data_IF_456183464497
#
_entry.id   IF_456183464497
#
_cell.length_a   1.000
_cell.length_b   1.000
_cell.length_c   1.000
_cell.angle_alpha   90.00
_cell.angle_beta   90.00
_cell.angle_gamma   90.00
#
_symmetry.space_group_name_H-M   'P 1'
#
loop_
_entity.id
_entity.type
_entity.pdbx_description
1 polymer ?
#
# COMPACT_ATOMS: atom_id res chain seq x y z
N UNK A 1 6.61 25.20 -1.03
CA UNK A 1 6.38 26.47 -0.02
C UNK A 1 7.54 27.32 0.50
N UNK A 2 7.78 28.47 0.45
CA UNK A 2 8.52 29.77 0.18
C UNK A 2 8.44 30.32 1.73
N UNK A 3 9.01 29.87 2.98
CA UNK A 3 9.36 29.99 4.16
C UNK A 3 9.90 31.52 4.35
N UNK A 4 10.68 32.14 3.51
CA UNK A 4 11.38 33.25 3.22
C UNK A 4 10.57 34.54 3.52
N UNK A 5 9.06 34.47 3.36
CA UNK A 5 7.69 34.82 2.83
C UNK A 5 7.31 35.51 4.26
N UNK A 6 7.24 34.52 5.20
CA UNK A 6 6.75 34.55 6.92
C UNK A 6 7.23 35.54 7.62
N UNK A 7 6.86 36.27 8.31
CA UNK A 7 7.15 36.94 9.70
C UNK A 7 7.35 36.03 11.10
N UNK A 8 8.32 36.05 11.71
CA UNK A 8 8.52 35.46 13.08
C UNK A 8 7.63 35.22 13.54
N UNK A 9 6.85 35.87 13.78
CA UNK A 9 5.04 35.67 14.46
C UNK A 9 4.55 34.50 13.37
N UNK A 10 4.14 34.71 12.02
CA UNK A 10 3.76 33.90 11.31
C UNK A 10 3.99 32.47 11.34
N UNK A 11 6.17 32.56 11.43
CA UNK A 11 6.41 31.10 11.45
C UNK A 11 6.24 30.28 12.67
N UNK A 12 6.01 30.89 14.05
CA UNK A 12 5.39 30.62 15.40
C UNK A 12 4.41 30.15 15.41
N UNK A 13 3.22 30.79 14.32
CA UNK A 13 1.85 30.38 14.33
C UNK A 13 1.35 29.29 13.34
N UNK A 14 2.42 29.36 12.45
CA UNK A 14 2.51 27.61 11.59
C UNK A 14 3.57 26.92 12.33
N UNK A 15 4.30 26.54 13.29
CA UNK A 15 5.31 25.85 13.85
C UNK A 15 4.42 24.99 14.74
N UNK A 16 3.09 26.08 15.74
CA UNK A 16 2.19 25.31 16.29
C UNK A 16 1.04 24.72 15.92
N UNK A 17 0.63 25.20 14.61
CA UNK A 17 -0.53 24.64 13.83
C UNK A 17 0.29 22.98 13.36
N UNK A 18 0.97 22.87 12.93
CA UNK A 18 1.96 21.60 12.44
C UNK A 18 2.08 20.68 13.86
N UNK A 19 2.26 21.33 14.92
CA UNK A 19 2.18 20.45 16.66
C UNK A 19 0.57 19.94 16.48
N UNK A 20 0.20 20.59 16.30
CA UNK A 20 -1.40 20.79 17.01
C UNK A 20 -1.54 19.45 15.77
N UNK A 21 -1.35 19.81 14.34
CA UNK A 21 -2.05 18.59 13.45
C UNK A 21 -1.19 17.05 13.42
N UNK A 22 0.00 17.57 13.96
CA UNK A 22 0.58 15.50 14.71
C UNK A 22 0.26 15.34 15.71
N UNK A 23 -0.21 15.99 16.63
CA UNK A 23 -0.92 15.43 17.54
C UNK A 23 -2.40 15.11 17.81
N UNK A 24 -2.94 15.21 16.52
CA UNK A 24 -3.68 15.18 15.84
C UNK A 24 -4.29 13.74 15.71
N UNK A 25 -3.29 13.88 14.32
CA UNK A 25 -2.95 12.46 13.69
C UNK A 25 -2.83 11.31 14.38
N UNK A 26 -1.86 11.68 15.49
CA UNK A 26 -1.21 10.46 16.23
C UNK A 26 -2.42 9.93 17.17
N UNK A 27 -3.25 10.96 17.83
CA UNK A 27 -4.51 10.73 18.62
C UNK A 27 -5.36 9.67 17.55
N UNK A 28 -5.80 9.98 16.94
CA UNK A 28 -6.70 9.49 15.77
C UNK A 28 -5.84 7.70 15.53
N UNK A 29 -4.30 7.89 15.10
CA UNK A 29 -3.59 6.68 15.01
C UNK A 29 -4.02 5.76 15.75
N UNK A 30 -3.68 6.17 17.34
CA UNK A 30 -3.83 5.21 18.44
C UNK A 30 -5.55 4.73 18.55
N UNK A 31 -6.54 5.95 18.54
CA UNK A 31 -7.53 5.48 18.34
C UNK A 31 -8.06 4.06 17.64
N UNK A 32 -7.62 4.43 16.04
CA UNK A 32 -7.72 3.69 14.82
C UNK A 32 -7.25 1.78 15.48
N UNK A 33 -5.95 1.89 15.79
CA UNK A 33 -5.32 1.08 16.45
C UNK A 33 -5.97 0.09 17.17
N UNK A 34 -6.59 0.88 18.37
CA UNK A 34 -7.36 0.43 19.91
C UNK A 34 -9.07 -0.02 19.00
N UNK A 35 -9.38 0.45 18.10
CA UNK A 35 -10.86 -0.52 17.70
C UNK A 35 -10.81 -1.17 16.52
N UNK A 36 -9.28 -1.75 15.46
CA UNK A 36 -8.81 -2.22 15.22
C UNK A 36 -8.84 -3.65 16.15
N UNK A 37 -7.98 -3.56 17.50
CA UNK A 37 -7.39 -4.52 18.62
C UNK A 37 -8.86 -5.65 18.66
N UNK A 38 -10.17 -4.17 19.02
CA UNK A 38 -11.50 -5.12 19.70
C UNK A 38 -11.87 -5.69 18.52
N UNK A 39 -12.40 -4.87 17.34
CA UNK A 39 -12.79 -5.87 16.49
C UNK A 39 -12.46 -7.30 16.31
N UNK A 40 -10.85 -7.12 15.98
CA UNK A 40 -9.90 -8.56 15.77
C UNK A 40 -10.98 -9.52 17.14
N UNK A 41 -10.26 -8.85 17.93
CA UNK A 41 -10.54 -9.43 19.12
C UNK A 41 -12.15 -10.30 19.02
N UNK A 42 -13.14 -9.52 18.99
CA UNK A 42 -14.04 -9.90 18.75
C UNK A 42 -14.73 -11.37 17.28
N UNK A 43 -13.74 -10.71 16.39
CA UNK A 43 -14.20 -11.48 15.11
C UNK A 43 -13.38 -12.81 15.70
N UNK A 44 -12.29 -13.46 15.98
CA UNK A 44 -11.10 -14.49 16.41
C UNK A 44 -12.12 -14.61 17.74
N UNK A 45 -13.10 -14.49 18.30
CA UNK A 45 -13.61 -14.87 19.44
C UNK A 45 -15.14 -15.81 18.96
N UNK A 46 -15.36 -15.52 17.70
CA UNK A 46 -16.72 -15.77 16.75
C UNK A 46 -17.91 -14.84 17.61
N UNK A 47 -17.37 -13.39 17.79
CA UNK A 47 -18.57 -12.84 18.18
C UNK A 47 -19.03 -12.13 17.22
N UNK A 48 -18.08 -11.63 16.18
CA UNK A 48 -18.30 -10.34 15.18
C UNK A 48 -17.97 -11.35 13.83
N UNK A 49 -18.84 -11.37 12.65
CA UNK A 49 -18.16 -11.47 11.06
C UNK A 49 -16.86 -11.16 11.10
N UNK A 50 -16.27 -11.84 9.76
CA UNK A 50 -14.85 -11.12 9.31
C UNK A 50 -15.08 -11.43 8.14
N UNK A 51 -14.38 -10.11 7.09
CA UNK A 51 -14.31 -10.32 6.35
C UNK A 51 -13.45 -11.91 5.48
N UNK A 52 -14.17 -12.33 4.51
CA UNK A 52 -13.51 -13.24 3.36
C UNK A 52 -11.71 -12.45 3.09
N UNK A 53 -10.90 -13.38 3.70
CA UNK A 53 -9.29 -12.96 3.44
C UNK A 53 -8.41 -13.84 3.32
N UNK A 54 -7.15 -14.21 2.77
CA UNK A 54 -6.50 -15.42 2.71
C UNK A 54 -5.29 -15.00 4.14
N UNK A 55 -4.67 -15.85 4.20
CA UNK A 55 -3.40 -15.36 5.08
C UNK A 55 -2.05 -15.31 4.27
N UNK A 56 -2.05 -15.80 3.11
CA UNK A 56 -1.22 -16.11 2.05
C UNK A 56 -1.90 -15.64 0.64
N UNK A 57 -0.61 -15.30 -0.51
CA UNK A 57 -1.34 -14.89 -1.89
C UNK A 57 -2.24 -16.53 -2.36
N UNK A 58 -1.72 -17.15 -2.36
CA UNK A 58 -2.47 -18.27 -2.79
C UNK A 58 -4.12 -18.89 -2.13
N UNK A 59 -3.58 -18.27 -1.04
CA UNK A 59 -5.01 -18.35 -0.44
C UNK A 59 -6.21 -17.15 -0.50
N UNK A 60 -5.94 -16.25 -0.94
CA UNK A 60 -6.56 -14.62 -1.32
C UNK A 60 -7.56 -14.76 -1.50
N UNK A 61 -8.32 -14.35 -1.01
CA UNK A 61 -9.90 -13.81 -1.47
C UNK A 61 -10.78 -12.79 -2.16
N UNK A 62 -11.83 -13.17 -2.89
CA UNK A 62 -12.19 -11.89 -3.52
C UNK A 62 -12.73 -10.43 -3.12
N UNK A 63 -11.79 -9.13 -2.45
CA UNK A 63 -11.95 -8.11 -1.96
C UNK A 63 -13.51 -7.38 -2.10
N UNK A 64 -14.36 -7.30 -1.33
CA UNK A 64 -15.79 -6.67 -1.19
C UNK A 64 -15.52 -5.49 -0.26
N UNK A 65 -16.52 -4.33 -0.73
CA UNK A 65 -16.53 -3.37 -0.41
C UNK A 65 -17.49 -3.33 1.28
N UNK A 66 -16.15 -2.86 2.02
CA UNK A 66 -17.19 -3.06 3.32
C UNK A 66 -17.99 -2.48 3.70
N UNK A 67 -18.28 -1.14 2.99
CA UNK A 67 -18.42 0.20 3.40
C UNK A 67 -18.33 0.82 4.72
N UNK A 68 -19.15 1.16 5.94
CA UNK A 68 -19.13 1.94 7.13
C UNK A 68 -19.10 0.64 8.23
N UNK A 69 -18.99 -0.49 7.75
CA UNK A 69 -19.15 -1.78 8.86
C UNK A 69 -17.80 -2.01 8.97
N UNK A 70 -17.33 -1.79 10.36
CA UNK A 70 -15.92 -2.02 10.60
C UNK A 70 -15.79 -3.56 11.33
N UNK A 71 -16.81 -4.01 11.20
CA UNK A 71 -16.93 -5.71 11.33
C UNK A 71 -16.33 -6.35 10.21
N UNK A 72 -16.11 -5.94 8.71
CA UNK A 72 -16.06 -6.38 7.80
C UNK A 72 -14.77 -5.73 7.05
N UNK A 73 -14.28 -4.78 8.14
CA UNK A 73 -13.30 -4.08 7.33
C UNK A 73 -12.17 -4.92 7.18
N UNK A 74 -11.06 -5.12 6.83
CA UNK A 74 -9.58 -5.67 6.51
C UNK A 74 -8.88 -5.62 7.27
N UNK A 75 -8.36 -6.46 7.99
CA UNK A 75 -6.90 -6.33 9.02
C UNK A 75 -5.56 -6.26 8.67
N UNK A 76 -4.80 -5.13 8.81
CA UNK A 76 -3.23 -5.94 8.89
C UNK A 76 -2.91 -7.41 8.24
N UNK A 77 -2.12 -7.75 7.35
CA UNK A 77 -2.07 -9.52 7.20
C UNK A 77 -3.04 -9.84 6.24
N UNK A 78 -4.17 -9.40 6.09
CA UNK A 78 -5.23 -10.01 5.02
C UNK A 78 -4.40 -9.92 3.67
N UNK A 79 -5.06 -11.11 3.32
CA UNK A 79 -5.00 -10.98 1.46
C UNK A 79 -5.96 -11.24 0.63
N UNK A 80 -6.11 -10.44 -0.38
CA UNK A 80 -7.37 -10.27 -1.23
C UNK A 80 -6.94 -10.66 -2.75
N UNK A 81 -7.65 -10.57 -3.25
CA UNK A 81 -7.89 -10.51 -4.63
C UNK A 81 -8.58 -9.34 -5.53
N UNK A 82 -8.01 -8.41 -6.33
CA UNK A 82 -9.27 -7.27 -6.71
C UNK A 82 -8.64 -7.14 -8.46
N UNK A 83 -9.12 -6.86 -9.36
CA UNK A 83 -8.80 -6.43 -10.78
C UNK A 83 -7.41 -7.42 -11.09
N UNK A 84 -8.11 -8.63 -11.24
CA UNK A 84 -6.66 -9.46 -11.39
C UNK A 84 -5.25 -9.68 -10.88
N UNK A 85 -5.45 -9.49 -9.68
CA UNK A 85 -3.85 -8.81 -8.58
C UNK A 85 -4.75 -9.20 -7.36
N UNK A 86 -3.38 -9.98 -6.89
CA UNK A 86 -3.16 -10.20 -5.58
C UNK A 86 -2.65 -9.20 -4.14
N UNK A 87 -3.12 -8.50 -3.37
CA UNK A 87 -2.78 -7.40 -2.58
C UNK A 87 -3.26 -7.95 -1.13
N UNK A 88 -1.94 -7.66 -0.44
CA UNK A 88 -1.87 -7.40 0.94
C UNK A 88 -1.84 -6.08 1.83
N UNK A 89 -2.63 -6.39 3.02
CA UNK A 89 -3.34 -4.74 3.13
C UNK A 89 -1.94 -4.97 4.55
N UNK A 90 -1.59 -3.52 4.32
CA UNK A 90 -0.52 -3.49 5.09
C UNK A 90 -0.86 -2.03 6.17
N UNK A 91 -2.10 -1.71 5.91
CA UNK A 91 -2.62 -0.10 6.92
C UNK A 91 -2.86 -1.19 8.37
N UNK A 92 -2.01 -0.10 8.94
CA UNK A 92 -2.02 -1.10 10.91
C UNK A 92 -3.48 -0.56 11.20
N UNK A 93 -4.59 -0.19 10.68
CA UNK A 93 -5.67 -0.76 11.58
C UNK A 93 -6.60 -1.24 10.59
N UNK A 94 -8.10 -0.81 10.59
CA UNK A 94 -8.79 -1.68 9.97
C UNK A 94 -9.08 -1.01 8.28
N UNK A 95 -8.84 -1.76 7.46
CA UNK A 95 -8.44 -0.99 5.99
C UNK A 95 -10.34 -1.65 4.84
N UNK A 96 -10.27 0.05 4.75
CA UNK A 96 -11.81 -0.76 4.04
C UNK A 96 -11.70 0.15 2.47
N UNK A 97 -11.28 0.84 2.04
CA UNK A 97 -10.19 0.90 0.71
C UNK A 97 -10.22 0.27 0.04
N UNK A 98 -10.74 0.37 -1.50
CA UNK A 98 -10.10 -0.39 -2.52
C UNK A 98 -8.74 -1.04 -2.86
N UNK A 99 -8.40 -1.80 -3.03
CA UNK A 99 -7.38 -2.28 -3.36
C UNK A 99 -6.72 -1.38 -5.02
N UNK A 100 -5.08 -1.07 -5.19
CA UNK A 100 -5.25 -0.41 -6.09
C UNK A 100 -5.38 1.32 -6.04
N UNK A 101 -6.61 1.76 -5.06
CA UNK A 101 -6.36 3.34 -4.71
C UNK A 101 -5.26 3.93 -4.26
N UNK A 102 -4.48 5.35 -4.38
CA UNK A 102 -3.47 5.92 -4.03
C UNK A 102 -3.55 5.55 -2.37
N UNK A 103 -2.66 5.29 -1.43
CA UNK A 103 -2.64 5.73 -0.32
C UNK A 103 -3.14 4.61 0.67
N UNK A 104 -4.08 3.71 0.22
CA UNK A 104 -5.48 2.58 0.61
C UNK A 104 -4.19 1.87 1.62
N UNK A 105 -3.41 1.81 1.41
CA UNK A 105 -2.47 0.77 2.63
C UNK A 105 -2.44 -0.67 1.52
N UNK A 106 -2.80 -0.88 1.02
CA UNK A 106 -3.03 -2.24 0.04
C UNK A 106 -1.14 -2.22 -0.72
N UNK A 107 -0.81 -3.37 -0.85
CA UNK A 107 0.65 -3.72 -1.60
C UNK A 107 -0.06 -4.50 -2.41
N UNK A 108 0.48 -4.22 -3.83
CA UNK A 108 0.78 -5.73 -5.07
C UNK A 108 1.51 -6.74 -4.77
N UNK A 109 1.00 -7.87 -4.36
CA UNK A 109 1.45 -9.07 -4.13
C UNK A 109 1.73 -10.19 -4.94
N UNK A 110 1.28 -9.81 -6.47
CA UNK A 110 0.66 -10.57 -7.24
C UNK A 110 1.94 -11.58 -7.66
N UNK A 111 1.81 -12.92 -7.20
CA UNK A 111 3.15 -13.75 -8.00
C UNK A 111 3.11 -13.36 -9.57
N UNK A 112 4.71 -13.89 -9.74
CA UNK A 112 5.35 -13.10 -10.88
C UNK A 112 4.57 -14.55 -12.10
N UNK A 113 4.85 -13.79 -12.97
CA UNK A 113 4.11 -15.04 -13.85
C UNK A 113 5.50 -16.44 -14.19
N UNK A 114 5.23 -17.72 -14.36
CA UNK A 114 6.02 -18.64 -14.34
C UNK A 114 6.42 -18.46 -16.07
N UNK A 115 7.31 -18.66 -16.14
CA UNK A 115 7.99 -19.41 -17.97
C UNK A 115 7.37 -20.10 -17.77
N UNK A 116 6.80 -20.91 -18.91
CA UNK A 116 6.24 -22.07 -19.09
C UNK A 116 7.43 -22.70 -19.89
N UNK A 117 8.28 -21.95 -20.60
CA UNK A 117 9.56 -23.27 -20.95
C UNK A 117 10.74 -23.37 -20.35
N UNK A 118 10.96 -22.21 -19.14
CA UNK A 118 11.62 -21.99 -18.24
C UNK A 118 11.27 -23.16 -16.79
N UNK A 119 10.31 -22.59 -16.53
CA UNK A 119 9.71 -22.84 -15.35
C UNK A 119 10.31 -22.18 -14.38
N UNK A 120 10.97 -20.83 -14.52
CA UNK A 120 11.37 -19.74 -13.42
C UNK A 120 10.37 -18.75 -13.63
N UNK A 121 10.05 -17.83 -12.48
CA UNK A 121 9.67 -16.72 -12.03
C UNK A 121 10.07 -15.67 -13.01
N UNK A 122 9.06 -15.19 -14.20
CA UNK A 122 9.17 -14.44 -15.31
C UNK A 122 9.10 -12.66 -14.43
N UNK A 123 9.63 -11.46 -15.19
CA UNK A 123 9.67 -10.39 -15.14
C UNK A 123 8.04 -9.73 -15.05
N UNK A 124 8.05 -9.45 -13.66
CA UNK A 124 6.43 -8.69 -13.78
C UNK A 124 6.18 -7.05 -14.32
N UNK A 125 5.17 -7.06 -14.64
CA UNK A 125 4.87 -5.91 -15.47
C UNK A 125 4.67 -5.00 -14.69
N UNK A 126 5.17 -3.72 -14.44
CA UNK A 126 5.27 -2.77 -13.47
C UNK A 126 3.49 -2.48 -13.44
N UNK A 127 3.52 -1.77 -12.05
CA UNK A 127 2.12 -1.34 -11.64
C UNK A 127 1.98 -0.44 -10.75
N UNK A 128 0.98 0.53 -10.52
CA UNK A 128 0.77 0.82 -9.19
C UNK A 128 0.71 0.35 -7.55
N UNK A 129 1.55 0.42 -6.79
CA UNK A 129 1.15 -0.34 -5.52
C UNK A 129 2.13 -1.16 -5.50
N UNK A 130 3.05 -1.41 -6.01
CA UNK A 130 3.70 -2.59 -5.74
C UNK A 130 5.08 -2.17 -5.07
N UNK A 131 5.99 -2.70 -4.12
CA UNK A 131 6.63 -2.90 -3.33
C UNK A 131 7.79 -3.35 -3.82
N UNK A 132 9.21 -2.45 -4.14
CA UNK A 132 10.05 -2.47 -5.06
C UNK A 132 11.27 -2.13 -4.25
N UNK A 133 12.84 -3.23 -4.23
CA UNK A 133 13.48 -2.95 -3.45
C UNK A 133 14.71 -3.33 -4.82
N UNK A 134 15.63 -2.26 -4.82
CA UNK A 134 16.71 -2.24 -5.69
C UNK A 134 17.33 -3.91 -5.99
N UNK A 135 17.52 -3.68 -7.58
CA UNK A 135 17.79 -5.22 -7.92
C UNK A 135 16.26 -5.89 -8.33
N UNK A 136 15.32 -5.26 -8.36
CA UNK A 136 13.88 -5.97 -8.78
C UNK A 136 13.72 -5.44 -10.12
N UNK A 137 13.26 -6.42 -11.14
CA UNK A 137 12.85 -6.20 -12.90
C UNK A 137 11.42 -5.72 -12.65
N UNK A 138 11.13 -5.09 -13.40
CA UNK A 138 10.03 -4.41 -13.77
C UNK A 138 10.26 -4.17 -15.29
N UNK A 139 8.37 -4.94 -16.18
CA UNK A 139 8.47 -4.64 -17.51
C UNK A 139 7.58 -3.42 -17.72
N UNK A 140 8.03 -2.03 -18.54
CA UNK A 140 7.08 -1.55 -18.77
C UNK A 140 7.24 -0.51 -19.99
N UNK A 141 6.47 -0.30 -20.71
CA UNK A 141 6.00 0.14 -22.37
C UNK A 141 7.40 -1.12 -22.85
N UNK A 142 6.89 -2.12 -23.24
CA UNK A 142 7.92 -3.34 -23.77
C UNK A 142 9.40 -3.24 -23.29
N UNK A 143 10.12 -2.44 -22.90
CA UNK A 143 11.28 -2.51 -21.96
C UNK A 143 11.56 -2.89 -20.43
N UNK A 144 12.22 -3.55 -20.40
CA UNK A 144 12.54 -4.36 -18.44
C UNK A 144 13.58 -2.79 -18.39
N UNK A 145 12.82 -2.82 -16.99
CA UNK A 145 13.76 -1.88 -16.01
C UNK A 145 14.19 -2.29 -14.47
N UNK A 146 15.33 -1.78 -14.08
CA UNK A 146 15.61 -2.29 -12.54
C UNK A 146 15.62 -1.02 -11.68
N UNK A 147 15.02 -1.80 -10.37
CA UNK A 147 14.85 -0.86 -9.57
C UNK A 147 16.00 -0.79 -8.79
N UNK A 148 16.44 0.72 -8.88
CA UNK A 148 17.62 1.37 -8.37
C UNK A 148 17.39 2.15 -6.87
N UNK A 149 15.67 2.16 -6.55
CA UNK A 149 16.11 2.82 -5.10
C UNK A 149 14.26 2.37 -4.42
N UNK A 150 14.85 1.46 -2.84
CA UNK A 150 13.32 0.64 -2.60
C UNK A 150 12.12 1.83 -2.77
N UNK A 151 11.27 1.59 -2.67
CA UNK A 151 9.57 2.74 -2.72
C UNK A 151 8.67 1.43 -3.03
N UNK A 152 7.89 1.65 -2.81
CA UNK A 152 6.22 1.17 -3.20
C UNK A 152 5.56 2.52 -4.62
N UNK A 153 5.54 1.76 -5.68
CA UNK A 153 5.35 2.17 -7.30
C UNK A 153 4.00 2.96 -7.28
N UNK A 154 4.12 4.01 -7.95
CA UNK A 154 2.78 5.48 -8.04
C UNK A 154 3.01 5.69 -9.23
N UNK A 155 2.07 6.94 -10.01
CA UNK A 155 1.72 7.07 -11.08
C UNK A 155 3.29 7.71 -11.75
N UNK A 156 3.08 8.64 -10.86
CA UNK A 156 4.85 10.10 -10.73
C UNK A 156 6.20 8.91 -11.20
N UNK A 157 6.01 7.75 -10.62
CA UNK A 157 7.49 6.92 -10.61
C UNK A 157 7.43 6.12 -11.69
N UNK A 158 6.75 5.75 -13.12
CA UNK A 158 6.78 4.78 -13.69
C UNK A 158 8.28 5.02 -14.13
N UNK A 159 8.54 3.45 -14.91
CA UNK A 159 9.82 3.12 -15.31
C UNK A 159 10.04 4.56 -16.85
N UNK A 160 11.04 5.03 -16.55
CA UNK A 160 10.92 5.99 -18.13
C UNK A 160 12.53 6.98 -18.29
N UNK A 161 13.24 7.42 -18.41
CA UNK A 161 14.16 8.32 -19.39
C UNK A 161 14.32 9.04 -18.22
N UNK A 162 12.60 9.44 -17.47
CA UNK A 162 12.73 10.89 -16.84
C UNK A 162 12.94 10.63 -14.99
N UNK A 163 12.18 9.48 -15.23
CA UNK A 163 12.89 8.57 -13.72
C UNK A 163 13.81 7.67 -13.20
N UNK A 164 15.26 8.35 -13.60
CA UNK A 164 16.58 7.43 -14.19
C UNK A 164 17.12 7.58 -12.28
N UNK A 165 16.60 8.24 -11.59
CA UNK A 165 16.71 8.15 -10.31
C UNK A 165 16.13 7.17 -9.18
N UNK A 166 15.18 5.94 -10.30
CA UNK A 166 14.57 5.16 -9.39
C UNK A 166 14.31 4.20 -10.04
N UNK A 167 14.60 4.21 -11.57
CA UNK A 167 14.51 3.54 -12.25
C UNK A 167 15.55 3.56 -13.40
N UNK A 168 16.73 2.34 -13.82
CA UNK A 168 17.41 2.26 -14.70
C UNK A 168 17.10 0.77 -15.66
N UNK A 169 17.05 0.94 -17.04
CA UNK A 169 16.86 0.11 -18.26
C UNK A 169 17.88 -0.58 -18.45
N UNK A 170 17.37 -2.10 -18.25
CA UNK A 170 17.97 -3.13 -18.62
C UNK A 170 18.48 -3.46 -20.03
N UNK A 171 19.81 -3.31 -20.74
CA UNK A 171 19.69 -3.46 -22.10
C UNK A 171 20.28 -4.69 -22.22
#
# INVERSE_FOLDING_TARGET
MDLTTFTDAGLHDLSARIAAEWERRRASAVTDATVAEVVTGLQDAGKLPAPASGTDAETAQPWADPGTDHSLMYRQGAYVTHEGKTWLSRHPGLNHWAPGTLNSGWIDVTPAPIDEETGEPGIIAWGVGQEVQPGDLRTHDGQTWECILAHTTHEGWAPSAATHAVWEPVT
#
